data_IF_607197999200
#
_entry.id   IF_607197999200
#
_cell.length_a   1.000
_cell.length_b   1.000
_cell.length_c   1.000
_cell.angle_alpha   90.00
_cell.angle_beta   90.00
_cell.angle_gamma   90.00
#
_symmetry.space_group_name_H-M   'P 1'
#
loop_
_entity.id
_entity.type
_entity.pdbx_description
1 polymer ?
#
# COMPACT_ATOMS: atom_id res chain seq x y z
N UNK A 1 -44.22 23.31 -10.33
CA UNK A 1 -44.21 23.01 -8.89
C UNK A 1 -43.47 21.73 -8.60
N UNK A 2 -42.36 21.55 -7.74
CA UNK A 2 -42.19 22.07 -6.43
C UNK A 2 -40.86 22.85 -5.97
N UNK A 3 -40.45 23.57 -5.37
CA UNK A 3 -39.36 23.90 -4.86
C UNK A 3 -39.14 23.37 -3.81
N UNK A 4 -38.04 22.29 -3.92
CA UNK A 4 -37.83 21.57 -2.91
C UNK A 4 -37.02 22.24 -1.27
N UNK A 5 -38.28 22.69 -0.73
CA UNK A 5 -37.79 23.76 0.50
C UNK A 5 -36.18 22.73 1.04
N UNK A 6 -35.08 23.98 1.32
CA UNK A 6 -33.73 24.03 1.66
C UNK A 6 -33.94 23.94 2.89
N UNK A 7 -35.01 22.85 3.82
CA UNK A 7 -35.07 22.51 5.27
C UNK A 7 -32.93 22.11 4.66
N UNK A 8 -32.24 22.53 5.64
CA UNK A 8 -30.93 22.01 6.28
C UNK A 8 -31.48 20.86 6.99
N UNK A 9 -31.37 19.28 6.09
CA UNK A 9 -31.45 18.00 6.90
C UNK A 9 -30.61 18.31 8.34
N UNK A 10 -31.11 18.30 9.77
CA UNK A 10 -30.27 18.63 10.84
C UNK A 10 -30.29 17.03 11.36
N UNK A 11 -29.30 16.26 11.94
CA UNK A 11 -28.90 15.74 12.37
C UNK A 11 -29.74 15.54 13.99
N UNK A 12 -30.73 14.57 13.44
CA UNK A 12 -31.27 14.17 15.11
C UNK A 12 -30.55 13.49 16.17
N UNK A 13 -30.03 14.12 17.78
CA UNK A 13 -29.26 13.37 18.34
C UNK A 13 -30.42 12.67 19.20
N UNK A 14 -31.80 12.98 19.13
CA UNK A 14 -32.43 12.21 20.08
C UNK A 14 -32.87 10.93 19.77
N UNK A 15 -33.23 10.97 18.34
CA UNK A 15 -33.33 9.41 17.19
C UNK A 15 -31.95 8.71 17.23
N UNK A 16 -30.95 9.25 17.26
CA UNK A 16 -29.39 8.33 16.72
C UNK A 16 -29.47 7.52 18.61
N UNK A 17 -29.08 8.77 20.00
CA UNK A 17 -29.32 8.29 20.83
C UNK A 17 -30.46 7.17 21.28
N UNK A 18 -31.12 7.20 20.80
CA UNK A 18 -32.30 5.65 20.79
C UNK A 18 -32.09 4.92 20.03
N UNK A 19 -31.30 5.29 19.24
CA UNK A 19 -30.67 3.43 17.78
C UNK A 19 -29.25 3.57 18.65
N UNK A 20 -28.17 4.03 19.43
CA UNK A 20 -27.27 3.79 19.68
C UNK A 20 -27.59 2.67 20.98
N UNK A 21 -28.99 2.68 21.92
CA UNK A 21 -29.06 2.11 22.88
C UNK A 21 -28.50 0.18 22.51
N UNK A 22 -29.20 -0.18 20.96
CA UNK A 22 -29.20 -1.26 20.15
C UNK A 22 -27.84 -1.80 19.92
N UNK A 23 -26.25 -0.72 20.74
CA UNK A 23 -25.09 -1.31 20.27
C UNK A 23 -24.33 -0.63 21.18
N UNK A 24 -24.21 -1.70 22.29
CA UNK A 24 -23.27 -1.72 23.93
C UNK A 24 -22.26 -1.41 23.63
N UNK A 25 -21.44 -1.47 22.78
CA UNK A 25 -19.82 -0.51 22.16
C UNK A 25 -20.22 1.21 22.11
N UNK A 26 -21.69 1.51 21.94
CA UNK A 26 -21.18 2.99 21.53
C UNK A 26 -21.74 3.86 22.65
N UNK A 27 -21.20 5.02 22.86
CA UNK A 27 -21.66 5.66 23.84
C UNK A 27 -22.60 6.85 23.74
N UNK A 28 -23.55 6.96 24.43
CA UNK A 28 -24.88 7.64 23.91
C UNK A 28 -24.06 9.39 23.92
N UNK A 29 -24.77 9.98 22.90
CA UNK A 29 -24.15 11.69 23.14
C UNK A 29 -24.36 12.41 23.91
N UNK A 30 -24.01 13.24 24.79
CA UNK A 30 -24.00 14.10 26.00
C UNK A 30 -23.50 15.12 25.69
N UNK A 31 -24.10 16.35 26.31
CA UNK A 31 -24.34 17.72 26.08
C UNK A 31 -23.13 18.46 25.70
N UNK A 32 -21.79 18.36 26.57
CA UNK A 32 -20.55 18.27 26.39
C UNK A 32 -19.93 18.26 25.02
N UNK A 33 -20.69 16.68 24.20
CA UNK A 33 -19.77 16.16 22.79
C UNK A 33 -19.91 17.51 22.02
N UNK A 34 -18.98 17.83 21.09
CA UNK A 34 -18.82 18.93 19.95
C UNK A 34 -17.45 19.02 19.21
N UNK A 35 -17.18 18.31 19.55
CA UNK A 35 -15.83 18.11 18.46
C UNK A 35 -15.78 16.93 16.47
N UNK A 36 -16.66 17.60 16.09
CA UNK A 36 -16.74 17.24 14.48
C UNK A 36 -15.44 16.87 13.81
N UNK A 37 -14.55 18.14 14.02
CA UNK A 37 -13.82 18.06 13.10
C UNK A 37 -14.07 18.76 11.61
N UNK A 38 -13.40 19.09 10.18
CA UNK A 38 -14.29 19.55 8.74
C UNK A 38 -13.26 18.97 7.76
N UNK A 39 -14.07 18.94 6.91
CA UNK A 39 -13.68 18.59 5.37
C UNK A 39 -12.94 16.87 5.57
N UNK A 40 -11.50 17.02 5.13
CA UNK A 40 -11.33 15.48 4.37
C UNK A 40 -10.93 14.88 6.21
N UNK A 41 -10.56 15.56 6.99
CA UNK A 41 -10.66 15.03 8.83
C UNK A 41 -11.69 14.72 9.18
N UNK A 42 -12.94 15.56 8.46
CA UNK A 42 -14.37 14.94 9.15
C UNK A 42 -14.38 13.77 8.53
N UNK A 43 -14.36 13.47 7.21
CA UNK A 43 -14.46 12.67 6.42
C UNK A 43 -14.01 11.15 6.71
N UNK A 44 -12.74 11.16 7.51
CA UNK A 44 -11.56 10.41 7.57
C UNK A 44 -12.83 10.19 8.86
N UNK A 45 -12.37 10.64 10.21
CA UNK A 45 -13.14 10.02 11.15
C UNK A 45 -14.15 9.61 11.12
N UNK A 46 -15.51 9.96 10.75
CA UNK A 46 -16.78 9.11 10.01
C UNK A 46 -16.68 8.02 9.62
N UNK A 47 -15.71 8.02 8.49
CA UNK A 47 -15.80 6.87 7.17
C UNK A 47 -14.61 5.81 7.78
N UNK A 48 -13.51 6.05 8.72
CA UNK A 48 -12.35 5.20 9.12
C UNK A 48 -12.46 4.69 10.45
N UNK A 49 -13.03 5.29 11.73
CA UNK A 49 -12.53 5.45 13.44
C UNK A 49 -14.36 5.23 13.64
N UNK A 50 -15.15 5.98 13.25
CA UNK A 50 -16.32 5.95 13.79
C UNK A 50 -16.92 4.32 13.80
N UNK A 51 -17.54 4.12 15.03
CA UNK A 51 -18.74 2.77 15.32
C UNK A 51 -19.83 2.73 14.28
N UNK A 52 -19.98 2.00 13.54
CA UNK A 52 -21.16 1.99 12.48
C UNK A 52 -22.03 1.18 12.29
N UNK A 53 -23.31 1.33 11.99
CA UNK A 53 -24.48 0.27 11.95
C UNK A 53 -24.13 -0.45 10.40
N UNK A 54 -23.50 -1.35 10.39
CA UNK A 54 -22.99 -1.95 9.38
C UNK A 54 -23.91 -3.41 8.84
N UNK A 55 -24.76 -3.64 9.47
CA UNK A 55 -25.98 -5.13 9.65
C UNK A 55 -27.04 -3.87 9.18
N UNK A 56 -27.41 -2.58 9.25
CA UNK A 56 -28.45 -1.45 8.65
C UNK A 56 -29.84 -1.97 9.35
N UNK A 57 -29.53 -2.01 10.64
CA UNK A 57 -30.46 -2.49 11.63
C UNK A 57 -31.71 -1.51 12.01
N UNK A 58 -30.95 0.08 12.18
CA UNK A 58 -31.56 1.28 12.91
C UNK A 58 -31.82 2.27 11.42
N UNK A 59 -31.24 1.81 10.44
CA UNK A 59 -31.14 2.57 8.81
C UNK A 59 -32.84 3.08 8.24
N UNK A 60 -32.80 4.26 8.47
CA UNK A 60 -34.36 4.80 7.93
C UNK A 60 -34.16 6.04 7.38
N UNK A 61 -35.38 6.92 6.97
CA UNK A 61 -35.39 8.34 6.15
C UNK A 61 -34.87 9.06 7.46
N UNK A 62 -33.87 9.92 6.74
CA UNK A 62 -33.75 10.92 7.56
C UNK A 62 -32.01 11.09 8.28
N UNK A 63 -31.46 9.41 8.47
CA UNK A 63 -30.47 9.50 9.13
C UNK A 63 -29.21 9.87 8.51
N UNK A 64 -28.11 10.42 8.91
CA UNK A 64 -26.67 11.11 8.53
C UNK A 64 -26.22 9.28 7.86
N UNK A 65 -25.34 9.50 7.06
CA UNK A 65 -24.48 7.97 6.55
C UNK A 65 -23.30 8.91 5.76
N UNK A 66 -22.38 7.92 5.80
CA UNK A 66 -21.47 8.03 5.20
C UNK A 66 -21.79 6.98 4.12
N UNK A 67 -21.08 7.05 2.63
CA UNK A 67 -21.69 7.02 1.26
C UNK A 67 -20.37 6.94 0.21
N UNK A 68 -20.65 5.95 -0.60
CA UNK A 68 -19.79 6.11 -2.21
C UNK A 68 -20.49 6.67 -2.85
N UNK A 69 -20.22 8.07 -2.89
CA UNK A 69 -20.86 9.53 -3.55
C UNK A 69 -20.33 9.18 -5.44
N UNK A 70 -19.39 8.59 -5.66
CA UNK A 70 -18.80 8.15 -6.88
C UNK A 70 -18.06 6.91 -6.86
N UNK A 71 -19.08 5.78 -8.17
CA UNK A 71 -18.31 4.94 -7.92
C UNK A 71 -17.38 4.80 -9.09
N UNK A 72 -15.73 4.11 -8.80
CA UNK A 72 -14.65 3.97 -9.68
C UNK A 72 -14.31 2.59 -9.62
N UNK A 73 -13.44 1.97 -10.47
CA UNK A 73 -13.19 0.67 -10.14
C UNK A 73 -12.04 0.51 -8.97
N UNK A 74 -11.25 1.57 -9.17
CA UNK A 74 -9.94 1.87 -8.71
C UNK A 74 -9.67 2.74 -7.39
N UNK A 75 -10.84 3.85 -7.70
CA UNK A 75 -10.41 4.69 -6.12
C UNK A 75 -12.22 5.59 -6.26
N UNK A 76 -12.96 4.57 -5.76
CA UNK A 76 -14.07 5.40 -5.42
C UNK A 76 -14.44 6.59 -4.34
N UNK A 77 -14.87 7.78 -4.64
CA UNK A 77 -15.09 8.92 -3.65
C UNK A 77 -16.02 8.49 -2.75
N UNK A 78 -15.64 8.71 -1.67
CA UNK A 78 -16.77 8.62 -0.29
C UNK A 78 -16.94 10.15 -0.07
N UNK A 79 -18.48 10.20 0.43
CA UNK A 79 -18.86 11.64 0.84
C UNK A 79 -20.35 11.44 2.35
N UNK A 80 -20.54 12.22 2.58
CA UNK A 80 -21.49 12.34 3.91
C UNK A 80 -22.74 12.83 2.91
N UNK A 81 -23.84 12.33 3.68
CA UNK A 81 -25.18 12.88 3.41
C UNK A 81 -26.43 12.13 4.10
N UNK A 82 -27.29 12.52 4.15
CA UNK A 82 -28.90 12.35 4.46
C UNK A 82 -29.63 11.63 3.81
N UNK A 83 -30.24 10.56 4.18
CA UNK A 83 -31.04 9.76 3.38
C UNK A 83 -32.47 10.60 3.51
N UNK A 84 -33.00 10.94 2.19
CA UNK A 84 -34.16 11.59 2.15
C UNK A 84 -35.03 10.15 1.54
N UNK A 85 -35.19 9.21 1.14
CA UNK A 85 -35.93 8.12 0.95
C UNK A 85 -35.44 6.95 1.07
N UNK A 86 -35.72 5.57 1.42
CA UNK A 86 -35.36 4.31 1.35
C UNK A 86 -36.47 3.36 0.64
N UNK A 87 -35.99 2.45 -0.33
CA UNK A 87 -36.22 1.51 -0.87
C UNK A 87 -36.07 0.47 -0.44
N UNK A 88 -36.55 -0.52 0.21
CA UNK A 88 -36.46 -1.67 0.45
C UNK A 88 -36.40 -2.65 -0.12
N UNK A 89 -37.07 -2.69 -1.42
CA UNK A 89 -37.33 -3.49 -1.84
C UNK A 89 -36.56 -3.90 -3.14
N UNK A 90 -35.91 -2.84 -3.53
CA UNK A 90 -34.28 -2.74 -4.49
C UNK A 90 -33.29 -2.38 -3.68
N UNK A 91 -33.15 -2.64 -2.49
CA UNK A 91 -32.46 -2.24 -2.06
C UNK A 91 -31.40 -1.11 -1.99
N UNK A 92 -31.97 0.11 -1.88
CA UNK A 92 -31.66 1.26 -3.01
C UNK A 92 -32.24 2.69 -1.56
N UNK A 93 -31.19 3.33 -1.65
CA UNK A 93 -31.34 4.95 -0.99
C UNK A 93 -31.35 5.94 -1.95
N UNK A 94 -32.24 6.96 -1.58
CA UNK A 94 -31.65 8.36 -1.90
C UNK A 94 -31.06 9.41 -0.91
N UNK A 95 -29.96 9.29 -0.84
CA UNK A 95 -28.96 10.44 -0.11
C UNK A 95 -28.47 11.62 -0.47
N UNK A 96 -29.19 12.89 0.19
CA UNK A 96 -29.07 13.37 -0.10
C UNK A 96 -27.66 14.78 0.66
N UNK A 97 -26.18 14.34 -0.78
CA UNK A 97 -25.18 14.63 -0.29
C UNK A 97 -24.87 16.05 0.04
N UNK A 98 -23.83 16.11 1.80
CA UNK A 98 -23.60 17.51 1.67
C UNK A 98 -23.27 18.05 0.49
N UNK A 99 -23.13 19.88 0.55
CA UNK A 99 -22.40 20.52 -0.71
C UNK A 99 -21.10 20.77 -0.56
N UNK A 100 -20.18 20.36 0.20
CA UNK A 100 -18.93 19.59 0.14
C UNK A 100 -18.52 19.00 -0.23
N UNK A 101 -19.04 17.87 -0.70
CA UNK A 101 -19.08 16.51 -1.59
C UNK A 101 -19.78 16.43 -3.13
N UNK A 102 -20.22 17.75 -3.41
CA UNK A 102 -20.95 17.73 -4.68
C UNK A 102 -20.42 17.99 -5.76
N UNK A 103 -19.29 18.16 -5.84
CA UNK A 103 -17.97 18.86 -6.55
C UNK A 103 -17.87 17.33 -7.45
N UNK A 104 -17.78 16.43 -7.12
CA UNK A 104 -17.48 14.92 -7.87
C UNK A 104 -18.76 14.43 -8.51
N UNK A 105 -19.63 14.45 -8.13
CA UNK A 105 -21.00 14.76 -8.68
C UNK A 105 -21.03 14.53 -10.05
N UNK A 106 -21.87 14.06 -10.99
CA UNK A 106 -22.34 14.30 -12.64
C UNK A 106 -23.74 14.73 -12.73
N UNK A 107 -23.77 15.52 -14.14
CA UNK A 107 -24.93 15.29 -14.58
C UNK A 107 -26.27 15.35 -13.29
N UNK A 108 -27.22 14.94 -13.41
CA UNK A 108 -28.66 15.55 -12.74
C UNK A 108 -28.33 15.11 -11.28
N UNK A 109 -27.28 14.63 -10.54
CA UNK A 109 -27.05 14.26 -9.53
C UNK A 109 -26.32 15.44 -9.02
N UNK A 110 -25.30 16.06 -9.93
CA UNK A 110 -25.03 17.27 -9.40
C UNK A 110 -26.03 18.69 -9.20
N UNK A 111 -26.64 19.21 -10.06
CA UNK A 111 -27.89 19.65 -10.24
C UNK A 111 -28.82 19.89 -8.54
N UNK A 112 -29.17 18.18 -8.56
CA UNK A 112 -30.09 18.15 -7.43
C UNK A 112 -29.40 17.83 -6.20
N UNK A 113 -27.80 17.34 -6.01
CA UNK A 113 -27.23 16.76 -4.83
C UNK A 113 -28.14 15.51 -4.55
N UNK A 114 -28.92 15.23 -5.02
CA UNK A 114 -29.51 13.78 -4.88
C UNK A 114 -28.78 12.56 -5.69
N UNK A 115 -28.02 11.66 -4.76
CA UNK A 115 -27.91 10.45 -5.41
C UNK A 115 -28.49 9.04 -5.13
N UNK A 116 -28.51 8.25 -5.89
CA UNK A 116 -29.20 6.84 -5.80
C UNK A 116 -27.95 5.85 -5.26
N UNK A 117 -28.45 5.09 -4.56
CA UNK A 117 -27.40 4.18 -4.15
C UNK A 117 -27.45 2.80 -3.68
N UNK A 118 -27.02 1.66 -3.77
CA UNK A 118 -27.04 0.77 -3.13
C UNK A 118 -26.83 1.02 -1.74
N UNK A 119 -27.88 0.05 -0.92
CA UNK A 119 -27.39 0.21 0.49
C UNK A 119 -26.14 -0.68 1.13
N UNK A 120 -25.64 -1.11 0.60
CA UNK A 120 -24.43 -2.21 0.11
C UNK A 120 -23.41 -0.89 0.57
N UNK A 121 -23.63 0.22 -0.56
CA UNK A 121 -22.72 1.15 -0.18
C UNK A 121 -22.92 2.35 0.91
N UNK A 122 -23.70 2.01 1.57
CA UNK A 122 -24.02 3.06 2.57
C UNK A 122 -24.21 2.51 3.98
N UNK A 123 -23.47 3.66 5.08
CA UNK A 123 -23.11 3.14 6.58
C UNK A 123 -23.40 4.20 7.18
N UNK A 124 -24.70 4.00 7.94
CA UNK A 124 -24.65 4.94 9.17
C UNK A 124 -23.66 5.09 10.78
N UNK A 125 -23.36 6.13 10.42
CA UNK A 125 -22.37 6.19 11.60
C UNK A 125 -23.15 6.53 13.30
N UNK A 126 -22.27 5.58 14.32
CA UNK A 126 -23.33 5.97 15.27
C UNK A 126 -22.18 6.99 16.11
N UNK A 127 -21.23 6.67 15.75
CA UNK A 127 -20.48 7.81 16.55
C UNK A 127 -19.65 8.86 15.87
N UNK A 128 -20.67 10.42 15.97
CA UNK A 128 -20.44 11.79 14.99
C UNK A 128 -19.76 12.66 15.77
N UNK A 129 -19.50 12.08 16.94
CA UNK A 129 -17.97 13.48 17.66
C UNK A 129 -17.20 12.55 18.15
N UNK A 130 -15.95 12.92 17.89
CA UNK A 130 -14.69 12.22 18.38
C UNK A 130 -14.66 12.19 19.94
N UNK A 131 -15.29 12.77 20.59
CA UNK A 131 -15.47 12.63 22.07
C UNK A 131 -16.35 11.14 22.41
N UNK A 132 -17.16 10.63 21.35
CA UNK A 132 -17.84 9.62 21.72
C UNK A 132 -17.02 8.16 21.23
N UNK A 133 -16.39 8.56 20.00
CA UNK A 133 -15.14 7.68 19.85
C UNK A 133 -13.85 7.53 20.87
N UNK A 134 -13.41 8.66 21.07
CA UNK A 134 -12.52 8.73 22.44
C UNK A 134 -13.36 8.04 23.71
N UNK A 135 -14.43 8.01 23.94
CA UNK A 135 -15.12 7.28 25.26
C UNK A 135 -15.03 5.79 25.13
N UNK A 136 -15.16 5.32 23.74
CA UNK A 136 -15.52 3.92 23.48
C UNK A 136 -14.19 3.40 23.31
N UNK A 137 -13.16 3.81 23.22
CA UNK A 137 -11.46 3.38 23.31
C UNK A 137 -10.92 3.91 24.59
N UNK A 138 -11.14 4.83 25.32
CA UNK A 138 -11.36 4.67 26.94
C UNK A 138 -11.79 3.23 27.61
N UNK A 139 -13.31 2.97 27.29
CA UNK A 139 -13.73 2.25 27.91
C UNK A 139 -12.95 0.45 27.61
N UNK A 140 -12.63 0.64 26.04
CA UNK A 140 -12.02 0.07 25.78
C UNK A 140 -10.13 -0.73 25.79
N UNK A 141 -9.74 0.48 26.28
CA UNK A 141 -8.63 0.26 27.09
C UNK A 141 -8.25 -0.17 28.40
N UNK A 142 -9.31 0.25 29.09
CA UNK A 142 -9.24 0.37 30.47
C UNK A 142 -9.89 -1.19 30.70
N UNK A 143 -10.32 -1.98 30.18
CA UNK A 143 -11.19 -3.34 30.27
C UNK A 143 -10.12 -4.64 30.80
N UNK A 144 -8.91 -4.12 30.38
CA UNK A 144 -7.75 -5.28 31.25
C UNK A 144 -7.70 -4.91 32.41
N UNK A 145 -8.09 -4.15 33.03
CA UNK A 145 -7.89 -3.50 34.57
C UNK A 145 -8.80 -4.57 35.43
N UNK A 146 -8.44 -4.84 36.72
CA UNK A 146 -8.83 -5.79 37.29
C UNK A 146 -10.13 -5.11 38.46
N UNK A 147 -10.04 -4.65 38.57
CA UNK A 147 -11.26 -4.16 39.57
C UNK A 147 -12.15 -2.96 38.84
N UNK A 148 -13.13 -2.86 39.02
CA UNK A 148 -13.96 -2.11 38.73
C UNK A 148 -13.79 -0.58 39.02
N UNK A 149 -13.26 -0.44 39.82
CA UNK A 149 -12.87 1.03 40.60
C UNK A 149 -12.06 1.64 39.82
N UNK A 150 -10.59 0.50 39.50
CA UNK A 150 -9.78 1.06 38.37
C UNK A 150 -9.81 0.93 36.99
N UNK A 151 -10.99 0.13 36.72
CA UNK A 151 -11.35 0.29 35.23
C UNK A 151 -12.05 1.90 34.68
N UNK A 152 -12.82 2.04 35.72
CA UNK A 152 -13.35 3.75 36.07
C UNK A 152 -12.21 4.53 36.02
N UNK A 153 -11.80 4.87 36.82
CA UNK A 153 -10.21 5.64 36.73
C UNK A 153 -9.80 5.50 35.78
N UNK A 154 -9.17 4.15 35.18
CA UNK A 154 -9.01 4.71 33.57
C UNK A 154 -9.57 4.91 32.34
N UNK A 155 -10.90 4.64 32.40
CA UNK A 155 -11.35 5.51 31.83
C UNK A 155 -11.19 6.58 31.86
N UNK A 156 -11.47 7.43 32.77
CA UNK A 156 -11.81 8.96 33.08
C UNK A 156 -10.09 9.16 32.31
N UNK A 157 -9.11 8.85 32.96
CA UNK A 157 -8.16 9.28 32.93
C UNK A 157 -7.42 9.25 31.32
N UNK A 158 -7.74 7.97 30.11
CA UNK A 158 -7.51 8.06 29.04
C UNK A 158 -8.63 8.71 28.21
N UNK A 159 -10.04 8.38 28.77
CA UNK A 159 -10.69 10.00 28.13
C UNK A 159 -10.08 11.44 27.92
N UNK A 160 -9.71 11.65 29.16
CA UNK A 160 -9.55 12.98 29.32
C UNK A 160 -8.07 13.56 27.95
N UNK A 161 -7.15 12.19 28.37
CA UNK A 161 -5.80 12.59 27.55
C UNK A 161 -6.13 12.60 25.80
N UNK A 162 -7.05 11.58 25.55
CA UNK A 162 -7.90 11.37 23.92
C UNK A 162 -8.50 12.90 23.51
N UNK A 163 -9.55 13.66 24.56
CA UNK A 163 -9.95 14.42 23.97
C UNK A 163 -9.70 15.85 24.18
N UNK A 164 -8.34 15.74 24.98
CA UNK A 164 -7.65 16.78 25.10
C UNK A 164 -6.54 17.05 23.87
N UNK A 165 -6.40 15.87 23.28
CA UNK A 165 -5.58 15.62 22.57
C UNK A 165 -4.35 15.88 22.55
N UNK A 166 -3.73 15.64 23.97
CA UNK A 166 -2.43 15.78 24.21
C UNK A 166 -1.23 14.51 23.83
N UNK A 167 -2.77 13.40 23.43
CA UNK A 167 -1.97 12.44 22.17
C UNK A 167 -2.67 11.48 21.49
N UNK A 168 -2.56 11.52 20.29
CA UNK A 168 -3.57 10.41 19.61
C UNK A 168 -3.25 9.00 18.90
N UNK A 169 -3.80 8.12 19.55
CA UNK A 169 -3.59 7.08 19.21
C UNK A 169 -3.30 6.19 18.02
N UNK A 170 -2.71 5.43 17.63
CA UNK A 170 -2.60 4.88 16.09
C UNK A 170 -4.27 4.47 15.73
N UNK A 171 -4.49 4.72 14.79
CA UNK A 171 -5.76 4.25 13.39
C UNK A 171 -6.38 3.18 14.28
N UNK A 172 -5.88 2.09 14.55
CA UNK A 172 -6.37 1.09 14.56
C UNK A 172 -6.78 0.72 15.86
N UNK A 173 -6.01 1.59 16.79
CA UNK A 173 -6.69 1.69 18.47
C UNK A 173 -8.09 2.41 17.86
N UNK A 174 -7.81 3.51 17.77
CA UNK A 174 -9.02 4.62 17.14
C UNK A 174 -10.25 3.82 16.97
N UNK A 175 -9.80 2.54 15.81
CA UNK A 175 -11.10 1.84 14.91
C UNK A 175 -11.52 0.54 16.18
N UNK A 176 -10.56 0.44 16.09
CA UNK A 176 -10.78 -1.12 17.50
C UNK A 176 -10.85 -1.23 19.09
N UNK A 177 -10.35 -0.55 19.59
CA UNK A 177 -10.69 -0.25 20.95
C UNK A 177 -11.82 0.06 21.52
N UNK A 178 -12.96 -1.03 22.28
CA UNK A 178 -13.92 -1.21 22.59
C UNK A 178 -15.04 -1.24 21.68
N UNK A 179 -14.53 -1.73 20.29
CA UNK A 179 -15.62 -1.76 19.36
C UNK A 179 -16.07 -3.17 19.16
N UNK A 180 -15.32 -3.92 19.65
CA UNK A 180 -15.79 -5.47 19.80
C UNK A 180 -15.20 -6.42 18.56
N UNK A 181 -14.72 -5.27 17.36
CA UNK A 181 -14.47 -6.30 16.39
C UNK A 181 -12.78 -7.18 16.28
N UNK A 182 -12.58 -7.94 15.95
CA UNK A 182 -11.46 -8.57 15.88
C UNK A 182 -10.16 -8.48 15.22
N UNK A 183 -10.09 -6.97 15.45
CA UNK A 183 -8.70 -6.29 13.89
C UNK A 183 -7.53 -5.88 15.63
N UNK A 184 -6.73 -6.31 15.37
CA UNK A 184 -4.98 -5.63 16.23
C UNK A 184 -5.75 -4.62 16.57
N UNK A 185 -4.56 -4.31 17.35
CA UNK A 185 -4.63 -2.53 17.92
C UNK A 185 -2.87 -2.03 17.56
N UNK A 186 -2.74 -2.93 16.82
CA UNK A 186 -0.82 -3.42 16.20
C UNK A 186 -1.04 -2.94 15.04
N UNK A 187 -0.27 -1.70 13.93
CA UNK A 187 -0.94 -1.21 12.89
C UNK A 187 0.28 -1.75 11.84
N UNK A 188 0.86 -2.30 12.60
CA UNK A 188 2.32 -2.19 11.42
C UNK A 188 3.16 -3.59 11.84
N UNK A 189 3.56 -4.55 11.09
CA UNK A 189 4.35 -5.53 11.59
C UNK A 189 5.63 -6.07 10.22
N UNK A 190 6.48 -6.17 10.93
CA UNK A 190 7.90 -6.71 10.23
C UNK A 190 7.92 -8.61 10.22
N UNK A 191 7.44 -9.48 9.11
CA UNK A 191 7.61 -10.62 8.82
C UNK A 191 9.19 -11.32 9.26
N UNK A 192 9.48 -11.85 9.43
CA UNK A 192 10.74 -12.90 9.59
C UNK A 192 11.18 -13.24 8.38
N UNK A 193 12.73 -13.44 8.06
CA UNK A 193 12.65 -13.62 6.50
C UNK A 193 11.92 -14.76 6.00
N UNK A 194 11.72 -15.13 4.60
CA UNK A 194 10.82 -16.01 4.15
C UNK A 194 11.97 -17.00 4.07
N UNK A 195 11.17 -18.30 4.52
CA UNK A 195 11.85 -19.61 3.92
C UNK A 195 11.93 -19.72 2.50
N UNK A 196 13.45 -20.57 2.38
CA UNK A 196 13.47 -20.34 0.77
C UNK A 196 12.70 -22.18 0.19
N UNK A 197 11.39 -22.16 0.59
CA UNK A 197 10.73 -23.18 0.01
C UNK A 197 9.75 -22.69 -0.37
N UNK A 198 8.51 -23.66 -1.14
CA UNK A 198 7.13 -23.55 -1.37
C UNK A 198 6.31 -23.35 -0.50
N UNK A 199 6.82 -24.35 0.67
CA UNK A 199 6.24 -24.11 1.88
C UNK A 199 6.33 -23.47 2.53
N UNK A 200 6.94 -23.38 2.71
CA UNK A 200 8.02 -21.59 3.22
C UNK A 200 7.55 -20.27 3.09
N UNK A 201 7.03 -20.00 1.80
CA UNK A 201 6.52 -18.63 0.83
C UNK A 201 5.35 -19.10 1.32
N UNK A 202 4.30 -20.27 1.24
CA UNK A 202 3.04 -20.08 1.33
C UNK A 202 2.65 -19.84 2.75
N UNK A 203 3.54 -20.58 3.77
CA UNK A 203 3.04 -19.94 5.23
C UNK A 203 2.98 -18.74 5.32
N UNK A 204 4.30 -18.06 5.01
CA UNK A 204 4.68 -17.02 4.88
C UNK A 204 3.29 -15.57 4.57
N UNK A 205 3.06 -15.98 3.09
CA UNK A 205 2.18 -15.52 2.30
C UNK A 205 0.60 -15.60 3.54
N UNK A 206 0.43 -16.94 4.12
CA UNK A 206 -1.05 -17.22 4.91
C UNK A 206 -0.68 -16.03 6.11
N UNK A 207 0.15 -15.83 6.91
CA UNK A 207 0.79 -15.23 7.59
C UNK A 207 0.66 -13.80 7.64
N UNK A 208 1.05 -13.25 5.47
CA UNK A 208 0.71 -11.76 5.50
C UNK A 208 -0.74 -11.79 5.30
N UNK A 209 -1.39 -12.56 4.73
CA UNK A 209 -2.93 -12.28 4.54
C UNK A 209 -3.80 -12.61 5.60
N UNK A 210 -3.41 -12.90 6.82
CA UNK A 210 -3.76 -12.87 8.39
C UNK A 210 -3.60 -11.85 8.90
N UNK A 211 -2.65 -11.23 8.74
CA UNK A 211 -2.13 -9.58 9.67
C UNK A 211 -3.32 -8.57 8.67
N UNK A 212 -3.13 -9.01 7.08
CA UNK A 212 -3.88 -8.24 6.17
C UNK A 212 -5.45 -8.15 6.39
N UNK A 213 -5.98 -8.86 6.95
CA UNK A 213 -7.47 -8.92 6.94
C UNK A 213 -7.62 -8.60 8.25
N UNK A 214 -6.72 -8.35 9.58
CA UNK A 214 -7.15 -8.17 10.51
C UNK A 214 -6.41 -6.55 10.60
N UNK A 215 -6.15 -6.13 9.05
CA UNK A 215 -6.22 -4.32 8.97
C UNK A 215 -4.15 -3.82 9.75
N UNK A 216 -3.41 -4.63 9.63
CA UNK A 216 -1.85 -4.77 10.02
C UNK A 216 -1.21 -4.48 8.35
N UNK A 217 -0.48 -3.58 8.06
CA UNK A 217 0.42 -3.60 6.98
C UNK A 217 1.85 -4.48 7.49
N UNK A 218 2.32 -4.91 6.69
CA UNK A 218 3.66 -5.53 6.40
C UNK A 218 4.91 -5.20 5.76
N UNK A 219 5.95 -5.22 6.60
CA UNK A 219 7.41 -5.75 6.28
C UNK A 219 8.03 -7.31 5.52
N UNK A 220 8.50 -7.17 4.28
CA UNK A 220 8.73 -8.34 4.17
C UNK A 220 10.07 -8.21 3.36
N UNK A 221 10.93 -9.11 3.83
CA UNK A 221 12.17 -9.29 3.43
C UNK A 221 12.36 -10.66 2.64
N UNK A 222 12.63 -10.51 1.44
CA UNK A 222 12.80 -11.10 0.08
C UNK A 222 14.60 -11.86 -0.23
N UNK A 223 14.83 -11.66 0.46
CA UNK A 223 16.78 -12.08 0.41
C UNK A 223 17.23 -12.80 0.52
N UNK A 224 16.20 -13.70 1.28
CA UNK A 224 16.48 -15.36 1.44
C UNK A 224 15.69 -16.46 0.35
N UNK A 225 15.30 -15.76 -0.76
CA UNK A 225 14.62 -16.55 -1.52
C UNK A 225 15.69 -16.56 -2.83
N UNK A 226 15.73 -17.83 -3.20
CA UNK A 226 16.82 -17.86 -4.22
C UNK A 226 16.54 -17.17 -5.66
N UNK A 227 17.89 -17.07 -5.80
CA UNK A 227 17.54 -16.27 -7.74
C UNK A 227 17.08 -16.62 -8.57
N UNK A 228 16.68 -15.92 -10.02
CA UNK A 228 16.15 -16.52 -10.85
C UNK A 228 17.25 -17.53 -11.67
N UNK A 229 16.46 -18.40 -12.03
CA UNK A 229 17.04 -19.92 -12.84
C UNK A 229 17.46 -20.56 -11.81
N UNK A 230 18.21 -20.15 -10.46
CA UNK A 230 18.29 -21.01 -9.95
C UNK A 230 17.80 -23.06 -9.45
N UNK A 231 18.86 -23.77 -9.79
CA UNK A 231 18.39 -25.35 -10.05
C UNK A 231 16.80 -25.97 -8.99
N UNK A 232 16.18 -26.18 -9.20
CA UNK A 232 14.98 -27.08 -8.48
C UNK A 232 15.07 -28.21 -8.25
N UNK A 233 16.67 -29.02 -7.60
CA UNK A 233 16.87 -30.20 -8.07
C UNK A 233 15.44 -31.16 -7.94
N UNK A 234 14.87 -31.54 -6.88
CA UNK A 234 13.79 -32.21 -6.43
C UNK A 234 12.58 -32.30 -7.66
N UNK A 235 12.12 -31.13 -8.57
CA UNK A 235 11.37 -31.33 -9.69
C UNK A 235 11.86 -31.28 -10.77
N UNK A 236 13.31 -31.21 -10.72
CA UNK A 236 13.96 -30.98 -12.11
C UNK A 236 13.54 -29.59 -12.82
N UNK A 237 13.61 -28.60 -12.46
CA UNK A 237 13.04 -27.46 -12.87
C UNK A 237 14.36 -26.53 -12.16
N UNK A 238 13.72 -24.90 -12.77
CA UNK A 238 14.42 -24.03 -11.89
C UNK A 238 13.49 -22.91 -11.48
N UNK A 239 13.94 -22.12 -10.76
CA UNK A 239 13.19 -20.70 -9.55
C UNK A 239 12.75 -19.65 -10.66
N UNK A 240 11.71 -19.32 -10.41
CA UNK A 240 11.11 -18.38 -11.38
C UNK A 240 12.16 -16.98 -10.94
N UNK A 241 12.58 -16.52 -9.51
CA UNK A 241 13.44 -15.85 -9.14
C UNK A 241 12.65 -15.42 -8.04
N UNK A 242 13.35 -14.56 -6.97
CA UNK A 242 12.66 -13.64 -5.59
C UNK A 242 11.66 -12.74 -6.42
N UNK A 243 11.51 -12.02 -7.01
CA UNK A 243 11.35 -10.82 -7.31
C UNK A 243 9.70 -11.23 -7.91
N UNK A 244 9.90 -12.75 -8.41
CA UNK A 244 8.29 -13.12 -9.12
C UNK A 244 7.76 -13.71 -7.77
N UNK A 245 8.42 -13.89 -6.97
CA UNK A 245 7.62 -14.68 -5.66
C UNK A 245 6.83 -13.67 -5.14
N UNK A 246 7.88 -12.10 -4.91
CA UNK A 246 7.54 -10.93 -4.18
C UNK A 246 6.72 -10.34 -4.64
N UNK A 247 6.30 -10.34 -6.28
CA UNK A 247 5.03 -9.82 -6.66
C UNK A 247 3.92 -10.92 -6.35
N UNK A 248 3.43 -11.92 -6.22
CA UNK A 248 2.83 -12.76 -5.31
C UNK A 248 2.24 -12.19 -4.13
N UNK A 249 3.20 -12.09 -3.42
CA UNK A 249 3.29 -11.79 -2.33
C UNK A 249 2.40 -10.40 -2.16
N UNK A 250 2.62 -9.35 -3.21
CA UNK A 250 2.65 -8.35 -3.73
C UNK A 250 0.64 -7.68 -4.16
N UNK A 251 0.65 -9.10 -4.46
CA UNK A 251 -0.91 -9.63 -4.85
C UNK A 251 -1.79 -9.05 -4.11
N UNK A 252 -1.57 -9.71 -2.24
CA UNK A 252 -2.62 -9.80 -1.83
C UNK A 252 -2.96 -8.33 -0.81
N UNK A 253 -2.17 -7.74 -1.29
CA UNK A 253 -2.66 -6.17 -1.04
C UNK A 253 -4.01 -5.65 -1.93
N UNK A 254 -4.46 -6.28 -3.32
CA UNK A 254 -5.48 -6.22 -3.86
C UNK A 254 -6.36 -7.15 -3.70
N UNK A 255 -6.18 -8.27 -3.00
CA UNK A 255 -7.22 -9.19 -2.71
C UNK A 255 -7.93 -9.14 -1.21
N UNK A 256 -7.07 -8.25 -0.18
CA UNK A 256 -7.90 -8.12 1.05
C UNK A 256 -7.79 -6.75 1.38
N UNK A 257 -9.13 -6.40 1.39
CA UNK A 257 -9.52 -5.09 1.75
C UNK A 257 -9.70 -5.03 3.31
N UNK A 258 -8.83 -4.29 4.15
CA UNK A 258 -9.06 -4.05 5.61
C UNK A 258 -9.94 -2.62 5.95
N UNK A 259 -10.70 -3.70 6.79
CA UNK A 259 -11.88 -2.50 7.72
C UNK A 259 -12.60 -2.07 6.92
N UNK A 260 -13.07 -2.37 5.44
CA UNK A 260 -14.51 -2.53 4.26
C UNK A 260 -13.91 -1.62 3.69
N UNK A 261 -13.26 -0.37 3.89
CA UNK A 261 -12.82 0.33 2.77
C UNK A 261 -11.49 0.65 2.27
N UNK A 262 -10.26 0.27 3.25
CA UNK A 262 -8.69 0.75 2.90
C UNK A 262 -8.24 -0.79 2.26
N UNK A 263 -7.33 -0.23 1.23
CA UNK A 263 -6.30 -1.71 0.45
C UNK A 263 -5.31 -2.10 2.07
N UNK A 264 -4.26 -3.09 1.59
CA UNK A 264 -3.67 -3.52 2.67
C UNK A 264 -2.28 -2.64 2.13
N UNK A 265 -1.50 -2.87 2.78
CA UNK A 265 -0.21 -2.01 3.23
C UNK A 265 0.75 -2.74 3.05
N UNK A 266 1.81 -2.70 2.21
CA UNK A 266 3.17 -3.50 2.04
C UNK A 266 4.23 -3.07 1.64
N UNK A 267 5.23 -3.36 2.41
CA UNK A 267 6.95 -2.96 2.05
C UNK A 267 7.53 -4.16 1.74
N UNK A 268 8.49 -4.00 0.80
CA UNK A 268 9.07 -5.37 0.24
C UNK A 268 10.51 -4.94 0.09
N UNK A 269 11.11 -5.53 0.92
CA UNK A 269 12.46 -5.40 0.87
C UNK A 269 13.91 -6.20 0.18
N UNK A 270 14.96 -5.93 -0.70
CA UNK A 270 15.86 -6.98 -1.17
C UNK A 270 17.19 -6.60 -0.91
N UNK A 271 18.10 -7.32 -0.40
CA UNK A 271 19.86 -6.66 0.06
C UNK A 271 20.07 -6.30 -1.42
N UNK A 272 21.32 -5.31 -1.01
CA UNK A 272 22.00 -4.80 -2.03
C UNK A 272 22.76 -6.06 -2.58
N UNK A 273 23.17 -6.98 -2.26
CA UNK A 273 24.42 -8.13 -2.50
C UNK A 273 23.41 -9.61 -3.44
N UNK A 274 22.02 -9.16 -3.30
CA UNK A 274 21.09 -10.12 -3.74
C UNK A 274 21.45 -10.45 -5.50
N UNK A 275 21.38 -11.32 -6.55
CA UNK A 275 21.31 -11.32 -7.85
C UNK A 275 20.21 -11.03 -8.42
N UNK A 276 19.46 -11.09 -7.86
CA UNK A 276 18.18 -10.59 -8.40
C UNK A 276 17.82 -8.74 -8.60
N UNK A 277 18.53 -8.18 -7.94
CA UNK A 277 18.12 -6.58 -7.17
C UNK A 277 17.95 -5.91 -8.29
N UNK A 278 18.91 -5.78 -9.27
CA UNK A 278 18.55 -5.08 -10.74
C UNK A 278 17.41 -4.88 -10.77
N UNK A 279 16.91 -6.53 -10.97
CA UNK A 279 14.99 -6.94 -11.52
C UNK A 279 14.26 -6.14 -10.81
N UNK A 280 14.84 -6.35 -9.36
CA UNK A 280 13.81 -5.54 -8.64
C UNK A 280 13.85 -4.41 -8.62
N UNK A 281 14.88 -3.38 -8.72
CA UNK A 281 14.89 -1.99 -8.63
C UNK A 281 13.89 -1.35 -10.25
N UNK A 282 14.14 -2.23 -11.09
CA UNK A 282 13.61 -1.56 -12.73
C UNK A 282 11.59 -1.93 -12.08
N UNK A 283 11.61 -3.02 -11.64
CA UNK A 283 10.37 -3.92 -11.64
C UNK A 283 9.28 -2.55 -11.77
N UNK A 284 9.45 -1.23 -10.50
CA UNK A 284 8.67 -0.56 -10.00
C UNK A 284 8.86 1.07 -11.11
N UNK A 285 9.83 0.53 -12.03
CA UNK A 285 9.59 2.13 -13.05
C UNK A 285 8.91 1.71 -14.29
N UNK A 286 7.44 2.68 -14.56
CA UNK A 286 6.74 2.93 -15.41
C UNK A 286 6.69 4.01 -16.50
N UNK A 287 7.91 5.29 -16.81
CA UNK A 287 8.52 5.66 -17.37
C UNK A 287 9.36 5.17 -18.60
N UNK A 288 8.87 4.97 -19.69
CA UNK A 288 9.82 4.21 -20.81
C UNK A 288 10.83 5.45 -21.39
N UNK A 289 10.59 6.93 -20.78
CA UNK A 289 12.01 7.54 -21.04
C UNK A 289 12.73 7.20 -20.58
N UNK A 290 12.42 6.86 -19.19
CA UNK A 290 14.03 7.05 -18.04
C UNK A 290 14.25 5.45 -18.36
N UNK A 291 13.24 4.58 -18.67
CA UNK A 291 13.87 3.33 -19.17
C UNK A 291 15.20 3.00 -20.25
N UNK A 292 14.78 3.87 -21.50
CA UNK A 292 15.40 4.46 -22.28
C UNK A 292 16.45 4.89 -22.14
N UNK A 293 16.61 6.41 -21.30
CA UNK A 293 17.71 6.32 -20.26
C UNK A 293 18.72 5.40 -20.02
N UNK A 294 18.70 4.90 -19.03
CA UNK A 294 19.30 3.83 -18.31
C UNK A 294 19.86 2.99 -19.39
N UNK A 295 19.33 2.56 -20.99
CA UNK A 295 19.76 1.83 -21.59
C UNK A 295 20.96 2.48 -22.10
N UNK A 296 20.83 3.67 -22.40
CA UNK A 296 21.88 4.85 -23.18
C UNK A 296 22.63 5.24 -22.25
N UNK A 297 22.87 5.38 -21.12
CA UNK A 297 23.40 5.65 -19.65
C UNK A 297 24.39 4.52 -18.91
N UNK A 298 23.71 3.54 -19.18
CA UNK A 298 24.13 2.62 -18.10
C UNK A 298 25.55 2.25 -18.91
N UNK A 299 26.59 1.43 -18.22
CA UNK A 299 27.57 0.78 -18.40
C UNK A 299 27.53 -0.65 -18.14
N UNK A 300 26.36 -1.06 -17.47
CA UNK A 300 26.43 -2.52 -16.92
C UNK A 300 25.14 -3.20 -17.77
N UNK A 301 25.72 -4.18 -18.07
CA UNK A 301 24.97 -5.24 -19.15
C UNK A 301 23.72 -5.89 -18.59
N UNK A 302 23.45 -6.00 -17.09
CA UNK A 302 22.18 -6.59 -16.79
C UNK A 302 21.61 -5.18 -16.09
N UNK A 303 21.61 -4.31 -16.07
CA UNK A 303 20.60 -2.74 -16.14
C UNK A 303 20.01 -2.97 -17.72
N UNK A 304 21.00 -3.15 -18.22
CA UNK A 304 20.76 -2.81 -19.91
C UNK A 304 19.53 -3.63 -20.09
N UNK A 305 20.24 -5.27 -20.15
CA UNK A 305 19.18 -6.26 -20.09
C UNK A 305 17.59 -5.82 -19.84
N UNK A 306 17.85 -5.87 -17.97
CA UNK A 306 16.68 -5.78 -17.34
C UNK A 306 15.78 -4.46 -17.67
N UNK A 307 16.22 -3.33 -18.08
CA UNK A 307 15.75 -2.07 -18.40
C UNK A 307 15.11 -2.52 -20.35
N UNK A 308 15.91 -3.33 -20.86
CA UNK A 308 15.47 -3.95 -22.02
C UNK A 308 14.14 -4.41 -22.10
N UNK A 309 13.89 -5.69 -21.47
CA UNK A 309 13.03 -6.92 -20.71
C UNK A 309 11.70 -6.06 -20.53
N UNK A 310 12.03 -4.90 -19.71
CA UNK A 310 10.90 -4.20 -19.39
C UNK A 310 10.29 -2.95 -20.51
N UNK A 311 11.17 -2.84 -21.52
CA UNK A 311 11.07 -1.79 -21.86
C UNK A 311 9.86 -2.60 -23.56
N UNK A 312 8.85 -2.02 -23.26
CA UNK A 312 7.75 -2.20 -24.99
C UNK A 312 7.96 -1.49 -26.10
N UNK A 313 8.08 -2.29 -27.17
CA UNK A 313 7.84 -1.23 -28.71
C UNK A 313 7.41 -1.68 -29.45
N UNK A 314 6.33 -1.12 -29.79
CA UNK A 314 4.77 -1.21 -30.79
C UNK A 314 5.04 -0.25 -31.90
N UNK A 315 5.22 -0.86 -33.00
CA UNK A 315 5.98 -0.05 -34.37
C UNK A 315 4.64 0.83 -34.75
N UNK A 316 4.39 2.12 -35.61
CA UNK A 316 3.36 2.34 -36.25
C UNK A 316 3.05 1.51 -37.14
N UNK A 317 1.72 1.44 -37.69
CA UNK A 317 0.65 0.66 -38.52
C UNK A 317 1.09 1.91 -39.89
N UNK A 318 0.52 1.50 -40.91
CA UNK A 318 0.70 2.39 -41.70
C UNK A 318 -0.60 3.40 -42.22
N UNK A 319 -1.62 3.23 -41.36
CA UNK A 319 -2.38 4.08 -41.30
C UNK A 319 -2.19 5.14 -40.42
N UNK A 320 -1.21 5.44 -38.77
CA UNK A 320 -1.11 5.93 -38.10
C UNK A 320 0.07 6.45 -38.79
N UNK A 321 1.52 5.95 -39.47
CA UNK A 321 2.40 6.75 -40.27
C UNK A 321 1.85 7.98 -41.01
N UNK A 322 0.75 7.81 -41.83
CA UNK A 322 -0.12 8.43 -42.36
C UNK A 322 -0.87 9.70 -41.75
N UNK A 323 -1.64 8.71 -41.24
CA UNK A 323 -1.96 10.33 -39.85
C UNK A 323 -0.79 11.19 -39.14
N UNK A 324 0.10 10.83 -38.64
CA UNK A 324 1.15 11.29 -38.01
C UNK A 324 1.59 12.63 -39.03
N UNK A 325 2.05 12.09 -40.06
CA UNK A 325 2.81 12.30 -41.24
C UNK A 325 1.76 13.75 -41.62
N UNK A 326 0.00 13.32 -41.58
CA UNK A 326 -0.93 14.33 -41.98
C UNK A 326 -0.39 15.75 -40.69
N UNK A 327 -0.47 15.30 -39.81
CA UNK A 327 -0.36 16.11 -38.37
C UNK A 327 0.68 16.72 -38.62
N UNK A 328 1.75 16.24 -38.93
CA UNK A 328 3.70 16.93 -39.45
C UNK A 328 3.35 18.16 -40.17
N UNK A 329 2.51 17.54 -41.46
CA UNK A 329 2.94 18.60 -42.54
C UNK A 329 1.64 19.75 -42.35
N UNK A 330 1.52 20.40 -41.29
CA UNK A 330 0.49 21.48 -40.67
C UNK A 330 1.46 22.42 -39.81
N UNK A 331 2.96 22.40 -39.63
CA UNK A 331 3.57 22.65 -38.87
C UNK A 331 4.16 24.13 -39.26
N UNK A 332 4.04 24.50 -40.46
CA UNK A 332 4.66 25.22 -41.49
C UNK A 332 3.32 26.15 -41.51
N UNK A 333 2.00 25.81 -41.12
CA UNK A 333 0.85 26.62 -41.86
C UNK A 333 0.82 27.38 -40.54
N UNK A 334 0.49 28.77 -40.72
CA UNK A 334 -0.49 29.79 -39.97
C UNK A 334 -1.39 29.09 -39.10
N UNK A 335 -1.76 28.86 -37.41
CA UNK A 335 -2.00 28.51 -36.45
C UNK A 335 -2.39 27.25 -36.73
N UNK A 336 -1.42 26.46 -36.87
CA UNK A 336 -0.95 24.66 -36.64
C UNK A 336 -2.14 23.79 -37.52
N UNK A 337 -3.25 24.58 -38.48
CA UNK A 337 -4.38 23.77 -38.79
C UNK A 337 -4.89 23.27 -37.61
N UNK A 338 -5.08 24.27 -36.85
CA UNK A 338 -5.64 23.80 -35.39
C UNK A 338 -5.11 22.69 -34.09
N UNK A 339 -4.03 22.50 -34.47
CA UNK A 339 -3.45 21.67 -33.64
C UNK A 339 -2.21 22.64 -32.66
N UNK A 340 -2.18 22.26 -31.51
CA UNK A 340 -1.06 22.66 -30.34
C UNK A 340 0.67 22.45 -31.22
N UNK A 341 1.24 23.33 -30.55
CA UNK A 341 3.24 22.93 -30.87
C UNK A 341 3.21 21.68 -29.99
N UNK A 342 2.78 21.41 -28.92
CA UNK A 342 2.89 19.72 -28.57
C UNK A 342 2.14 18.50 -29.07
N UNK A 343 1.51 19.02 -29.74
CA UNK A 343 0.76 17.50 -30.30
C UNK A 343 1.96 17.43 -31.90
N UNK A 344 2.04 18.45 -32.60
CA UNK A 344 3.00 18.37 -33.66
C UNK A 344 4.62 17.86 -33.45
N UNK A 345 5.27 18.47 -32.08
CA UNK A 345 6.18 17.43 -31.62
C UNK A 345 5.93 16.13 -31.17
N UNK A 346 4.83 15.55 -30.49
CA UNK A 346 4.39 14.21 -30.49
C UNK A 346 4.44 13.51 -31.07
N UNK A 347 3.57 14.12 -32.53
CA UNK A 347 3.77 13.27 -33.95
C UNK A 347 5.01 13.07 -34.73
N UNK A 348 5.74 14.33 -34.87
CA UNK A 348 7.51 14.10 -35.07
C UNK A 348 8.31 13.15 -34.10
N UNK A 349 7.61 12.96 -32.77
CA UNK A 349 8.59 11.98 -32.20
C UNK A 349 8.68 10.71 -32.54
N UNK A 350 7.05 10.34 -32.97
CA UNK A 350 6.43 9.16 -32.96
C UNK A 350 6.93 8.61 -34.86
N UNK A 351 7.43 9.84 -35.41
CA UNK A 351 7.35 9.32 -37.16
C UNK A 351 8.65 8.88 -36.73
N UNK A 352 9.94 9.60 -36.21
CA UNK A 352 11.05 9.43 -35.97
C UNK A 352 11.19 8.36 -35.34
N UNK A 353 10.78 8.26 -34.19
CA UNK A 353 10.89 6.95 -33.46
C UNK A 353 10.54 5.32 -34.44
N UNK A 354 9.38 5.65 -34.81
CA UNK A 354 8.72 5.07 -36.07
C UNK A 354 7.69 3.71 -34.94
N UNK A 355 7.85 3.92 -33.77
CA UNK A 355 6.60 3.05 -32.86
C UNK A 355 6.04 4.17 -31.30
N UNK A 356 5.67 3.65 -30.62
CA UNK A 356 5.33 4.26 -29.34
C UNK A 356 6.08 2.96 -28.68
N UNK A 357 6.97 3.68 -27.19
CA UNK A 357 7.18 2.79 -26.03
C UNK A 357 6.71 2.87 -24.96
N UNK A 358 6.06 1.76 -24.70
CA UNK A 358 5.36 1.33 -23.16
C UNK A 358 6.37 0.19 -22.31
N UNK A 359 5.68 0.21 -20.73
CA UNK A 359 6.29 -0.40 -19.68
C UNK A 359 5.67 -2.16 -20.29
N UNK A 360 6.25 -3.23 -19.95
CA UNK A 360 5.53 -4.65 -20.09
C UNK A 360 5.65 -4.88 -18.79
N UNK A 361 4.29 -5.24 -18.55
CA UNK A 361 3.66 -5.67 -17.31
C UNK A 361 3.59 -4.67 -16.36
N UNK A 362 2.59 -3.42 -16.60
CA UNK A 362 2.68 -2.25 -15.21
C UNK A 362 2.50 -2.63 -14.17
N UNK A 363 1.33 -3.73 -14.01
CA UNK A 363 0.99 -3.76 -12.63
C UNK A 363 1.55 -4.53 -11.95
N UNK A 364 2.90 -5.21 -12.33
CA UNK A 364 3.90 -5.80 -11.45
C UNK A 364 4.22 -5.04 -10.31
N UNK A 365 4.03 -5.85 -9.39
CA UNK A 365 4.52 -5.03 -7.71
C UNK A 365 3.66 -4.14 -7.90
N UNK A 366 2.74 -3.64 -8.26
CA UNK A 366 1.91 -2.40 -7.82
C UNK A 366 1.74 -2.57 -6.71
N UNK A 367 1.14 -3.92 -5.68
CA UNK A 367 0.40 -3.81 -4.48
C UNK A 367 1.19 -3.49 -3.15
N UNK A 368 2.88 -3.47 -3.73
CA UNK A 368 3.98 -2.52 -2.66
C UNK A 368 4.77 -1.78 -2.90
N UNK A 369 5.15 -1.14 -1.62
CA UNK A 369 6.24 -0.54 -1.99
C UNK A 369 7.57 -1.18 -1.69
N UNK A 370 8.88 -0.68 -2.46
CA UNK A 370 10.02 -1.68 -2.17
C UNK A 370 11.03 -0.65 -1.50
N UNK A 371 11.74 -1.90 -1.40
CA UNK A 371 13.34 -0.94 -0.60
C UNK A 371 14.24 -1.92 -0.42
N UNK A 372 15.69 -0.85 -0.93
CA UNK A 372 16.65 -1.99 -0.93
C UNK A 372 17.17 -1.75 0.30
N UNK A 373 17.73 -3.07 0.83
CA UNK A 373 18.45 -3.08 2.20
C UNK A 373 20.05 -2.82 1.88
N UNK A 374 20.70 -1.50 2.06
CA UNK A 374 21.70 -1.36 2.16
C UNK A 374 22.61 -1.39 3.10
N UNK A 375 24.06 -2.24 3.14
CA UNK A 375 24.87 -2.57 3.92
C UNK A 375 26.40 -1.67 3.86
N UNK A 376 27.05 -1.45 4.98
CA UNK A 376 28.15 -0.70 5.08
C UNK A 376 29.16 -0.53 4.32
N UNK A 377 29.15 -2.46 3.71
CA UNK A 377 30.22 -2.92 2.88
C UNK A 377 29.75 -2.36 1.63
N UNK A 378 28.43 -2.29 0.80
CA UNK A 378 27.94 -1.76 -0.21
C UNK A 378 28.15 -0.39 -0.86
N UNK A 379 27.89 0.58 0.70
CA UNK A 379 28.17 1.63 0.50
C UNK A 379 29.73 2.04 0.81
N UNK A 380 30.56 1.27 0.89
CA UNK A 380 32.02 1.63 1.18
C UNK A 380 32.67 1.32 -0.23
N UNK A 381 31.81 0.19 -1.13
CA UNK A 381 32.40 0.22 -2.62
C UNK A 381 31.57 1.38 -2.92
N UNK A 382 30.76 2.19 -3.11
CA UNK A 382 29.92 3.18 -3.62
C UNK A 382 31.16 4.04 -3.42
N UNK A 383 31.81 4.46 -2.48
CA UNK A 383 32.47 5.60 -2.18
C UNK A 383 33.98 5.84 -2.72
N UNK A 384 34.36 3.83 -2.66
CA UNK A 384 35.93 3.67 -3.19
C UNK A 384 35.70 3.23 -4.60
N UNK A 385 34.53 3.81 -5.15
CA UNK A 385 34.63 3.58 -6.76
C UNK A 385 34.91 1.93 -7.20
N UNK A 386 34.29 0.74 -6.33
CA UNK A 386 34.83 -0.56 -6.29
C UNK A 386 33.81 -1.77 -7.02
N UNK A 387 34.71 -3.09 -7.76
CA UNK A 387 33.18 -3.67 -8.04
C UNK A 387 32.81 -4.43 -6.52
N UNK A 388 31.55 -4.94 -6.53
CA UNK A 388 30.45 -5.18 -5.62
C UNK A 388 29.65 -6.28 -6.27
N UNK A 389 29.99 -7.43 -5.32
CA UNK A 389 29.74 -8.97 -5.78
C UNK A 389 28.19 -9.11 -5.21
N UNK A 390 27.55 -9.54 -6.37
CA UNK A 390 25.85 -10.23 -6.25
C UNK A 390 25.91 -12.02 -6.22
N UNK A 391 25.41 -12.06 -4.58
CA UNK A 391 26.01 -13.40 -4.62
C UNK A 391 25.11 -13.99 -3.63
N UNK A 392 25.26 -15.57 -3.16
CA UNK A 392 24.11 -16.01 -2.81
C UNK A 392 23.82 -17.42 -2.01
N UNK A 393 23.89 -17.90 -1.55
CA UNK A 393 24.18 -19.64 -0.78
C UNK A 393 24.64 -20.35 -2.06
N UNK A 394 25.54 -21.03 -2.11
CA UNK A 394 25.86 -22.14 -3.27
C UNK A 394 24.53 -23.12 -2.81
N UNK A 395 23.59 -23.05 -3.29
CA UNK A 395 22.84 -24.49 -3.22
C UNK A 395 22.85 -25.21 -4.28
N UNK A 396 23.61 -24.92 -5.64
CA UNK A 396 23.47 -25.79 -6.67
C UNK A 396 24.77 -26.91 -6.56
N UNK A 397 25.82 -26.37 -5.13
CA UNK A 397 26.86 -27.32 -5.16
C UNK A 397 27.11 -27.94 -3.79
N UNK A 398 26.38 -28.12 -2.50
CA UNK A 398 26.09 -27.96 -1.93
C UNK A 398 26.01 -29.99 -1.74
N UNK A 399 26.79 -30.47 -0.34
CA UNK A 399 26.70 -31.77 -0.58
C UNK A 399 25.09 -31.99 0.55
N UNK A 400 24.52 -33.10 0.09
CA UNK A 400 22.88 -33.44 1.22
C UNK A 400 22.93 -32.53 2.38
N UNK A 401 24.03 -32.59 3.18
CA UNK A 401 24.43 -32.56 4.57
C UNK A 401 24.12 -30.80 4.42
N UNK A 402 25.14 -30.24 3.90
CA UNK A 402 24.90 -28.82 3.67
C UNK A 402 23.50 -27.95 3.09
N UNK A 403 22.80 -28.87 2.39
CA UNK A 403 21.54 -28.44 1.85
C UNK A 403 20.90 -28.81 2.98
N UNK A 404 20.74 -30.10 3.64
CA UNK A 404 19.78 -29.63 4.83
C UNK A 404 19.93 -28.71 6.05
N UNK A 405 21.03 -28.36 6.28
CA UNK A 405 21.82 -26.89 7.39
C UNK A 405 21.17 -25.52 6.25
N UNK A 406 21.18 -25.68 4.85
CA UNK A 406 20.91 -24.67 3.94
C UNK A 406 19.15 -24.46 4.69
N UNK A 407 18.48 -25.41 4.42
CA UNK A 407 16.94 -25.56 4.26
C UNK A 407 16.50 -25.31 6.15
N UNK A 408 17.26 -26.06 6.77
CA UNK A 408 16.77 -25.24 8.37
C UNK A 408 17.24 -24.13 8.92
N UNK A 409 18.77 -23.57 8.44
CA UNK A 409 18.86 -22.27 9.19
C UNK A 409 18.63 -21.21 8.02
N UNK A 410 19.44 -20.95 6.71
CA UNK A 410 19.49 -20.33 6.09
C UNK A 410 18.26 -18.86 6.33
N UNK A 411 17.05 -19.11 6.80
CA UNK A 411 16.00 -18.38 6.75
C UNK A 411 16.24 -17.72 8.04
N UNK A 412 16.75 -18.07 9.30
CA UNK A 412 17.15 -17.89 10.39
C UNK A 412 18.61 -17.02 10.32
N UNK A 413 18.94 -16.59 9.69
CA UNK A 413 20.44 -16.12 9.28
C UNK A 413 20.61 -15.04 8.37
N UNK A 414 19.76 -14.91 7.28
CA UNK A 414 19.50 -14.23 5.86
C UNK A 414 20.16 -12.68 5.64
N UNK A 415 21.46 -13.40 5.47
CA UNK A 415 22.78 -12.26 5.21
C UNK A 415 23.95 -13.39 4.96
N UNK A 416 23.96 -13.21 3.68
CA UNK A 416 24.97 -13.84 3.15
C UNK A 416 26.30 -13.69 3.77
N UNK A 417 26.88 -12.37 4.27
CA UNK A 417 27.93 -12.16 5.34
C UNK A 417 28.36 -13.04 6.40
N UNK A 418 26.82 -13.10 6.75
CA UNK A 418 27.46 -13.86 8.23
C UNK A 418 27.45 -15.87 8.12
N UNK A 419 26.47 -15.67 6.77
CA UNK A 419 26.30 -17.33 6.08
C UNK A 419 27.92 -17.69 5.76
N UNK A 420 28.70 -16.97 4.88
CA UNK A 420 29.79 -16.85 4.63
C UNK A 420 30.87 -17.22 5.94
N UNK A 421 30.96 -16.43 7.19
CA UNK A 421 31.39 -16.50 8.00
C UNK A 421 31.09 -17.56 9.06
N UNK A 422 30.05 -18.65 9.00
CA UNK A 422 29.51 -19.67 9.54
C UNK A 422 30.26 -20.77 8.56
N UNK A 423 31.15 -20.33 7.50
CA UNK A 423 32.05 -21.32 7.06
C UNK A 423 31.34 -22.07 5.61
N UNK A 424 29.81 -21.76 5.26
CA UNK A 424 29.35 -22.36 4.15
C UNK A 424 29.88 -21.52 3.18
N UNK A 425 29.65 -22.56 1.99
CA UNK A 425 30.02 -21.55 0.33
C UNK A 425 29.11 -21.01 -0.14
N UNK A 426 29.21 -19.62 -0.64
CA UNK A 426 28.75 -18.46 -1.18
C UNK A 426 28.90 -18.69 -2.54
N UNK A 427 27.75 -17.99 -3.85
CA UNK A 427 28.57 -18.14 -5.22
C UNK A 427 27.89 -17.04 -5.11
N UNK A 428 29.00 -16.43 -6.20
CA UNK A 428 28.92 -14.99 -6.56
C UNK A 428 28.39 -15.76 -8.06
N UNK A 429 27.54 -14.30 -8.40
CA UNK A 429 26.52 -14.79 -9.66
C UNK A 429 27.18 -13.45 -10.55
N UNK A 430 27.66 -12.39 -10.37
CA UNK A 430 27.77 -11.32 -10.96
C UNK A 430 28.79 -10.12 -9.85
N UNK A 431 29.68 -9.29 -11.29
CA UNK A 431 30.23 -8.23 -10.27
C UNK A 431 29.50 -7.63 -11.23
N UNK A 432 29.49 -5.70 -10.38
CA UNK A 432 28.76 -5.23 -10.94
C UNK A 432 29.81 -3.56 -10.31
N UNK A 433 29.59 -2.58 -10.68
CA UNK A 433 30.66 -1.47 -10.62
C UNK A 433 29.19 -0.89 -9.15
N UNK A 434 30.25 -0.80 -7.99
CA UNK A 434 28.83 -0.52 -7.12
C UNK A 434 28.05 1.09 -7.34
N UNK A 435 29.23 1.80 -8.06
CA UNK A 435 28.45 3.23 -8.61
C UNK A 435 27.62 3.37 -9.31
N UNK A 436 27.16 1.89 -10.37
CA UNK A 436 26.54 1.46 -11.48
C UNK A 436 24.89 1.40 -10.48
N UNK A 437 25.21 0.30 -9.41
CA UNK A 437 24.03 -0.13 -9.13
C UNK A 437 23.63 1.43 -8.09
N UNK A 438 24.43 2.24 -7.26
CA UNK A 438 24.01 3.11 -6.85
C UNK A 438 23.21 4.21 -7.88
N UNK A 439 23.85 4.26 -8.97
CA UNK A 439 23.03 5.29 -10.11
C UNK A 439 21.76 4.68 -10.41
N UNK A 440 21.73 3.24 -10.37
CA UNK A 440 19.77 2.79 -10.86
C UNK A 440 19.80 3.21 -9.60
N UNK A 441 19.54 3.13 -8.08
CA UNK A 441 18.44 3.11 -7.31
C UNK A 441 18.27 4.41 -7.42
N UNK A 442 19.32 5.85 -7.57
CA UNK A 442 18.70 7.27 -7.46
C UNK A 442 18.06 7.01 -8.50
N UNK A 443 18.10 7.08 -9.48
CA UNK A 443 17.63 6.95 -10.73
C UNK A 443 15.92 6.67 -10.76
N UNK A 444 15.59 5.74 -10.32
CA UNK A 444 14.50 4.66 -10.10
C UNK A 444 14.08 5.83 -8.84
N UNK A 445 14.49 5.83 -8.02
CA UNK A 445 14.00 6.54 -6.76
C UNK A 445 13.88 7.90 -6.93
N UNK A 446 13.78 8.57 -8.04
CA UNK A 446 13.72 9.67 -8.59
C UNK A 446 12.45 10.03 -9.28
N UNK A 447 12.46 8.91 -10.00
CA UNK A 447 11.34 8.68 -11.35
C UNK A 447 10.19 7.83 -11.00
N UNK A 448 10.25 7.20 -9.80
CA UNK A 448 9.39 6.65 -9.34
C UNK A 448 9.11 6.29 -8.56
N UNK A 449 9.78 7.15 -7.42
CA UNK A 449 9.45 7.55 -5.95
C UNK A 449 9.63 5.91 -5.26
N UNK A 450 10.69 5.08 -5.60
CA UNK A 450 10.28 3.99 -5.65
C UNK A 450 12.50 3.24 -6.20
N UNK A 451 13.13 2.84 -5.63
CA UNK A 451 13.08 2.17 -4.05
C UNK A 451 13.37 3.16 -3.31
N UNK A 452 12.34 2.88 -2.04
CA UNK A 452 13.53 3.35 -0.56
C UNK A 452 14.39 2.61 -0.48
N UNK A 453 15.26 3.26 0.77
CA UNK A 453 16.58 3.25 1.32
C UNK A 453 16.20 2.32 2.67
N UNK A 454 16.65 1.45 2.98
CA UNK A 454 16.87 0.77 4.31
C UNK A 454 18.53 0.58 4.76
N UNK A 455 19.27 1.22 5.17
CA UNK A 455 20.74 1.08 6.17
C UNK A 455 20.99 -0.13 7.60
N UNK A 456 20.75 -1.04 6.60
CA UNK A 456 20.31 -2.84 7.51
C UNK A 456 21.39 -2.66 8.44
N UNK A 457 22.80 -2.42 8.62
CA UNK A 457 24.01 -2.39 9.90
C UNK A 457 23.69 -1.43 10.52
N UNK A 458 23.30 -0.26 9.81
CA UNK A 458 22.76 1.13 11.19
C UNK A 458 21.73 0.92 11.95
N UNK A 459 20.62 0.02 11.44
CA UNK A 459 19.95 -0.28 11.94
C UNK A 459 19.87 -1.37 12.97
N UNK A 460 20.30 -2.38 12.33
CA UNK A 460 21.26 -3.32 13.32
C UNK A 460 22.24 -3.00 14.64
N UNK A 461 22.82 -2.28 14.21
CA UNK A 461 24.02 -1.85 15.53
C UNK A 461 23.13 -0.67 16.56
N UNK A 462 22.28 -0.14 16.21
CA UNK A 462 21.95 0.83 16.78
C UNK A 462 20.36 0.38 18.04
N UNK A 463 20.15 -1.09 17.56
CA UNK A 463 18.78 -1.69 17.73
C UNK A 463 18.85 -2.48 19.11
N UNK A 464 18.28 -2.04 20.36
CA UNK A 464 17.96 -2.88 21.55
C UNK A 464 17.39 -4.30 21.23
N UNK A 465 17.27 -4.29 20.59
CA UNK A 465 16.93 -6.08 20.23
C UNK A 465 17.73 -7.23 20.44
N UNK A 466 18.85 -6.59 20.15
CA UNK A 466 20.32 -7.49 20.65
C UNK A 466 20.49 -7.77 22.04
N UNK A 467 20.20 -7.52 23.07
CA UNK A 467 19.85 -7.29 24.23
C UNK A 467 18.79 -8.66 23.99
N UNK A 468 17.88 -8.71 23.48
CA UNK A 468 17.35 -10.23 23.34
C UNK A 468 18.33 -11.32 22.43
N UNK A 469 18.93 -11.51 21.72
CA UNK A 469 19.76 -12.00 20.72
C UNK A 469 18.58 -12.05 19.78
N UNK A 470 18.16 -10.63 18.84
CA UNK A 470 17.36 -10.22 17.88
C UNK A 470 18.11 -9.50 17.41
N UNK A 471 17.68 -9.61 15.84
CA UNK A 471 18.14 -8.76 14.87
C UNK A 471 17.25 -8.25 13.85
N UNK A 472 17.19 -6.91 13.50
CA UNK A 472 16.20 -6.27 12.53
C UNK A 472 16.50 -7.13 11.60
N UNK A 473 15.15 -7.44 11.00
CA UNK A 473 15.54 -8.12 9.02
C UNK A 473 14.70 -7.40 8.02
N UNK A 474 13.75 -6.48 8.16
CA UNK A 474 13.02 -5.28 7.66
C UNK A 474 12.63 -4.31 8.35
N UNK A 475 11.70 -3.57 7.88
CA UNK A 475 11.28 -2.28 8.19
C UNK A 475 9.65 -2.83 8.15
N UNK A 476 8.86 -1.46 8.19
CA UNK A 476 7.37 -1.96 8.12
C UNK A 476 7.33 -0.77 6.76
N UNK A 477 5.87 -1.15 6.41
CA UNK A 477 5.33 -0.01 5.30
C UNK A 477 5.86 1.13 5.61
N UNK A 478 6.29 1.85 6.44
CA UNK A 478 6.44 3.07 6.42
C UNK A 478 7.90 3.33 6.56
N UNK A 479 8.43 2.98 7.02
CA UNK A 479 9.88 2.80 6.68
C UNK A 479 11.09 3.13 8.31
N UNK A 480 9.90 3.22 9.01
CA UNK A 480 10.33 3.74 10.49
C UNK A 480 10.62 2.50 11.06
#
# INVERSE_FOLDING_TARGET
>A
MTVASSERMKLDIAKLNADIRLFPQVHPITEDMHITHKGVSRLVMLDRYSFKDTEKLTLSVGDFVVLTVKEDPKFPARGLGFIVKLDLENKKAHVLVEEEYRHVLDGEEAKTGIVVRSLDVIEKPLEIFYEQIAKRNATGLAAVEKTEEKRQEWVEKFYEQLVSLNFVPAGRVLYGAGSGTEVTYFNCYVMPFVKDSREGISEHRKQVMEIMSRGGGVGTNGSTLRPRNTLARGVNGKSSGSVSWLDDIAKLTHLVEQGGSRRGAQMIMLADWHPDIIEFIISKMQNPRILRYLLENTEDEGIQKAAKEKLKFTPLTEQERAMYQGIVNYKNIPGYGGFSEKIIKDAEEKLRTGGTYSVHNPDFLTGANISVCLTKEFMQAVENDEEYELRFPDVETYSEEEMRIYNEKWHEVGDVREWEKMGYRVRVYRKIRARELWKLINICATYSAEPGIFFIDNANDMTNARAYGQKVVATNPCGE
#
